data_IF_132871433701
#
_entry.id   IF_132871433701
#
_cell.length_a   1.000
_cell.length_b   1.000
_cell.length_c   1.000
_cell.angle_alpha   90.00
_cell.angle_beta   90.00
_cell.angle_gamma   90.00
#
_symmetry.space_group_name_H-M   'P 1'
#
loop_
_entity.id
_entity.type
_entity.pdbx_description
1 polymer ?
#
# COMPACT_ATOMS: atom_id res chain seq x y z
N UNK A 1 -14.84 21.02 -32.74
CA UNK A 1 -14.43 19.99 -31.44
C UNK A 1 -14.41 18.81 -30.76
N UNK A 2 -15.19 18.11 -31.24
CA UNK A 2 -14.93 16.28 -31.06
C UNK A 2 -13.75 16.25 -31.09
N UNK A 3 -12.99 16.34 -32.50
CA UNK A 3 -11.93 15.27 -32.77
C UNK A 3 -10.60 16.04 -32.50
N UNK A 4 -10.93 17.08 -31.59
CA UNK A 4 -9.60 17.64 -30.43
C UNK A 4 -9.68 16.05 -29.77
N UNK A 5 -10.63 16.34 -28.93
CA UNK A 5 -10.94 15.66 -27.78
C UNK A 5 -10.73 13.78 -27.81
N UNK A 6 -10.67 13.58 -29.00
CA UNK A 6 -10.52 12.15 -29.77
C UNK A 6 -9.13 12.05 -29.82
N UNK A 7 -8.20 12.58 -30.20
CA UNK A 7 -7.33 12.88 -30.62
C UNK A 7 -6.12 12.74 -29.13
N UNK A 8 -6.95 13.60 -28.09
CA UNK A 8 -5.99 13.90 -26.77
C UNK A 8 -6.34 12.41 -25.99
N UNK A 9 -7.29 12.17 -26.32
CA UNK A 9 -7.49 10.68 -25.65
C UNK A 9 -6.43 9.59 -26.31
N UNK A 10 -6.11 9.28 -27.63
CA UNK A 10 -5.50 8.65 -28.31
C UNK A 10 -3.55 8.98 -28.02
N UNK A 11 -3.85 9.88 -27.80
CA UNK A 11 -2.11 10.85 -27.55
C UNK A 11 -1.84 10.14 -25.58
N UNK A 12 -2.91 10.47 -25.09
CA UNK A 12 -2.86 9.99 -23.71
C UNK A 12 -2.70 8.42 -23.26
N UNK A 13 -3.72 7.69 -24.10
CA UNK A 13 -3.41 6.38 -24.33
C UNK A 13 -2.39 5.66 -24.64
N UNK A 14 -1.31 6.36 -25.29
CA UNK A 14 -0.45 6.30 -26.07
C UNK A 14 1.32 6.30 -25.09
N UNK A 15 0.90 7.74 -24.21
CA UNK A 15 1.86 8.03 -23.36
C UNK A 15 1.82 7.14 -22.23
N UNK A 16 0.36 6.62 -21.63
CA UNK A 16 -0.23 5.46 -20.90
C UNK A 16 0.57 4.42 -21.25
N UNK A 17 0.83 3.66 -22.28
CA UNK A 17 1.57 2.81 -22.65
C UNK A 17 3.14 2.60 -22.66
N UNK A 18 3.72 4.09 -22.47
CA UNK A 18 4.93 4.01 -22.00
C UNK A 18 5.19 4.33 -20.67
N UNK A 19 3.77 4.04 -19.78
CA UNK A 19 4.21 3.99 -18.22
C UNK A 19 4.57 2.38 -18.36
N UNK A 20 5.96 2.13 -18.22
CA UNK A 20 6.31 0.81 -17.46
C UNK A 20 5.69 0.62 -16.44
N UNK A 21 4.45 -0.26 -16.91
CA UNK A 21 3.63 -0.82 -15.80
C UNK A 21 4.87 -1.77 -15.19
N UNK A 22 5.21 -1.93 -14.11
CA UNK A 22 6.07 -2.71 -13.32
C UNK A 22 5.27 -4.31 -13.54
N UNK A 23 6.14 -5.41 -14.23
CA UNK A 23 5.50 -6.78 -14.52
C UNK A 23 4.77 -6.90 -13.31
N UNK A 24 3.35 -7.92 -13.67
CA UNK A 24 2.92 -8.51 -12.13
C UNK A 24 3.59 -8.76 -11.26
N UNK A 25 4.43 -10.04 -11.88
CA UNK A 25 5.72 -10.71 -10.41
C UNK A 25 6.05 -9.86 -9.76
N UNK A 26 6.51 -8.73 -10.21
CA UNK A 26 7.46 -7.26 -9.64
C UNK A 26 6.52 -6.88 -8.38
N UNK A 27 5.02 -6.59 -8.93
CA UNK A 27 3.79 -5.84 -8.16
C UNK A 27 3.90 -7.05 -7.29
N UNK A 28 3.64 -8.43 -7.13
CA UNK A 28 3.35 -9.43 -6.55
C UNK A 28 4.43 -9.71 -5.59
N UNK A 29 5.84 -9.37 -5.91
CA UNK A 29 6.66 -9.54 -4.55
C UNK A 29 7.07 -8.43 -3.86
N UNK A 30 6.37 -7.17 -4.53
CA UNK A 30 6.64 -6.16 -3.14
C UNK A 30 4.96 -5.97 -2.65
N UNK A 31 3.87 -6.31 -3.13
CA UNK A 31 2.90 -6.97 -1.69
C UNK A 31 3.37 -7.64 -1.05
N UNK A 32 4.12 -9.09 -1.37
CA UNK A 32 4.51 -10.08 -0.47
C UNK A 32 5.25 -9.53 1.00
N UNK A 33 6.20 -8.61 0.54
CA UNK A 33 7.21 -8.15 1.41
C UNK A 33 6.44 -7.05 2.48
N UNK A 34 5.88 -6.34 1.87
CA UNK A 34 4.92 -5.23 2.55
C UNK A 34 3.63 -6.34 3.16
N UNK A 35 3.21 -6.91 3.25
CA UNK A 35 2.23 -7.97 3.79
C UNK A 35 2.70 -8.71 5.29
N UNK A 36 4.14 -8.92 5.30
CA UNK A 36 5.16 -9.72 6.12
C UNK A 36 5.95 -8.24 7.38
N UNK A 37 5.90 -7.21 6.93
CA UNK A 37 6.10 -6.07 7.08
C UNK A 37 5.42 -5.65 8.53
N UNK A 38 4.04 -5.72 7.62
CA UNK A 38 2.68 -5.19 8.14
C UNK A 38 2.22 -6.24 9.23
N UNK A 39 2.65 -7.18 9.15
CA UNK A 39 2.29 -8.63 10.27
C UNK A 39 3.43 -8.27 11.18
N UNK A 40 4.66 -8.21 11.09
CA UNK A 40 5.76 -8.07 12.45
C UNK A 40 5.02 -6.82 12.99
N UNK A 41 4.79 -5.48 12.44
CA UNK A 41 4.19 -4.82 13.15
C UNK A 41 2.79 -4.88 14.25
N UNK A 42 2.25 -5.38 13.24
CA UNK A 42 0.91 -5.55 13.90
C UNK A 42 1.33 -6.39 15.83
N UNK A 43 2.23 -7.47 15.08
CA UNK A 43 2.30 -8.15 16.33
C UNK A 43 3.25 -7.32 17.45
N UNK A 44 4.03 -6.45 16.92
CA UNK A 44 5.00 -5.31 17.72
C UNK A 44 4.08 -4.90 18.32
N UNK A 45 3.11 -3.69 18.07
CA UNK A 45 2.03 -3.04 18.37
C UNK A 45 0.94 -3.27 19.30
N UNK A 46 0.28 -4.93 19.28
CA UNK A 46 -0.16 -5.45 19.75
C UNK A 46 0.22 -6.05 21.12
N UNK A 47 1.57 -6.22 21.43
CA UNK A 47 2.49 -6.74 22.75
C UNK A 47 2.51 -5.45 23.65
N UNK A 48 2.96 -4.30 22.78
CA UNK A 48 2.85 -2.92 23.25
C UNK A 48 1.48 -2.72 24.05
N UNK A 49 0.74 -2.71 22.96
CA UNK A 49 -0.58 -2.50 24.04
C UNK A 49 -1.09 -3.55 25.08
N UNK A 50 -1.12 -4.58 24.60
CA UNK A 50 -1.19 -5.08 26.00
C UNK A 50 -0.47 -5.16 26.97
N UNK A 51 1.04 -4.69 26.99
CA UNK A 51 2.03 -4.16 28.25
C UNK A 51 1.16 -2.91 28.66
N UNK A 52 0.97 -1.88 27.83
CA UNK A 52 0.42 -0.77 28.43
C UNK A 52 -0.63 -0.67 29.09
N UNK A 53 -1.79 -1.61 28.35
CA UNK A 53 -3.09 -1.80 29.10
C UNK A 53 -2.91 -2.40 30.53
N UNK A 54 -1.57 -3.72 30.61
CA UNK A 54 -1.29 -4.04 31.85
C UNK A 54 -1.53 -2.95 32.77
N UNK A 55 -0.43 -2.14 32.50
CA UNK A 55 0.27 -1.07 33.38
C UNK A 55 -0.60 -0.31 33.59
N UNK A 56 -1.43 0.67 32.68
CA UNK A 56 -2.39 1.47 33.24
C UNK A 56 -3.49 0.36 33.86
N UNK A 57 -3.97 -0.72 33.94
CA UNK A 57 -4.53 -1.52 35.25
C UNK A 57 -4.21 -1.12 37.00
N UNK A 58 -2.56 -1.42 36.45
CA UNK A 58 -2.15 -1.12 37.82
C UNK A 58 -1.72 -0.19 38.35
N UNK A 59 -1.81 1.01 37.87
CA UNK A 59 -2.18 2.13 38.19
C UNK A 59 -3.30 2.84 38.88
N UNK A 60 -4.59 2.07 37.72
CA UNK A 60 -5.88 2.92 38.31
C UNK A 60 -6.49 1.99 39.58
N UNK A 61 -5.58 1.09 39.48
CA UNK A 61 -6.20 0.21 40.95
C UNK A 61 -5.34 0.43 42.18
#
# INVERSE_FOLDING_TARGET
>A
MADKARQFLREVKTELKKITWPGRKETIASTVVVIVIVLIVCVYLGIVDVILSRLIRLIVY
#
